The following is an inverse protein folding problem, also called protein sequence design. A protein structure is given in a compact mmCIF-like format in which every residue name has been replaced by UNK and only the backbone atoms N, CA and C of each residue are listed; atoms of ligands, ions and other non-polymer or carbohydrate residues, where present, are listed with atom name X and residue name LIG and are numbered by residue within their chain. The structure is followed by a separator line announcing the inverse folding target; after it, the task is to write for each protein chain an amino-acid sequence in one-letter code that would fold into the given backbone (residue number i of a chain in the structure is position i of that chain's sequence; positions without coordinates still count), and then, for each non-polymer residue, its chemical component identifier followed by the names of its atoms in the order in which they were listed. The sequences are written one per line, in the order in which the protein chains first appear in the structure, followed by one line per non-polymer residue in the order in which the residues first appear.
data_IF_198372369229
#
_entry.id   IF_198372369229
#
_cell.length_a   1.000
_cell.length_b   1.000
_cell.length_c   1.000
_cell.angle_alpha   90.00
_cell.angle_beta   90.00
_cell.angle_gamma   90.00
#
_symmetry.space_group_name_H-M   'P 1'
#
loop_
_entity.id
_entity.type
_entity.pdbx_description
1 polymer ?
#
# COMPACT_ATOMS: atom_id res chain seq x y z
N UNK A 1 1.04 2.12 -63.93
CA UNK A 1 1.87 3.48 -62.83
C UNK A 1 1.64 3.15 -61.63
N UNK A 2 3.38 2.89 -61.32
CA UNK A 2 3.94 1.71 -60.13
C UNK A 2 4.34 2.55 -59.17
N UNK A 3 3.35 2.78 -57.86
CA UNK A 3 4.38 3.43 -56.85
C UNK A 3 5.56 3.22 -56.75
N UNK A 4 6.84 4.69 -56.41
CA UNK A 4 7.94 4.12 -55.78
C UNK A 4 7.54 3.60 -54.54
N UNK A 5 8.31 1.88 -54.48
CA UNK A 5 8.83 1.82 -53.14
C UNK A 5 9.52 2.75 -52.48
N UNK A 6 9.00 2.88 -51.28
CA UNK A 6 9.72 3.67 -49.78
C UNK A 6 10.69 2.85 -49.48
N UNK A 7 12.18 3.00 -49.56
CA UNK A 7 12.78 2.31 -49.03
C UNK A 7 12.91 2.65 -47.85
N UNK A 8 13.40 1.22 -46.66
CA UNK A 8 13.15 2.09 -45.22
C UNK A 8 14.40 2.54 -44.70
N UNK A 9 14.24 3.42 -43.75
CA UNK A 9 15.46 4.21 -43.26
C UNK A 9 16.52 3.60 -42.81
N UNK A 10 17.64 4.15 -42.52
CA UNK A 10 18.73 3.64 -41.99
C UNK A 10 18.57 3.74 -40.76
N UNK A 11 18.49 2.02 -40.19
CA UNK A 11 18.83 2.09 -38.71
C UNK A 11 20.00 2.32 -38.29
N UNK A 12 20.25 3.57 -37.39
CA UNK A 12 21.12 3.66 -36.51
C UNK A 12 21.96 2.81 -35.73
N UNK A 13 22.72 2.39 -35.82
CA UNK A 13 23.75 1.28 -35.43
C UNK A 13 24.14 0.92 -33.96
N UNK A 14 24.36 2.10 -34.08
CA UNK A 14 24.68 2.55 -32.37
C UNK A 14 22.87 2.60 -31.07
N UNK A 15 21.84 3.19 -31.93
CA UNK A 15 20.97 3.04 -31.21
C UNK A 15 20.28 1.33 -30.81
N UNK A 16 20.75 0.72 -32.14
CA UNK A 16 20.35 -1.11 -32.17
C UNK A 16 21.27 -2.02 -31.15
N UNK A 17 22.43 -1.43 -31.27
CA UNK A 17 23.57 -1.80 -29.58
C UNK A 17 23.00 -1.19 -28.22
N UNK A 18 22.74 -0.09 -28.03
CA UNK A 18 22.22 0.28 -27.01
C UNK A 18 21.12 -0.39 -26.90
N UNK A 19 19.85 -1.02 -27.55
CA UNK A 19 18.85 -1.50 -27.50
C UNK A 19 18.83 -2.85 -26.59
N UNK A 20 20.32 -3.68 -27.16
CA UNK A 20 20.47 -5.27 -27.39
C UNK A 20 21.46 -5.12 -25.66
N UNK A 21 22.11 -4.12 -25.48
CA UNK A 21 22.78 -4.03 -24.26
C UNK A 21 21.53 -4.02 -22.84
N UNK A 22 20.43 -2.55 -23.33
CA UNK A 22 19.40 -2.56 -22.41
C UNK A 22 18.33 -3.79 -22.36
N UNK A 23 18.47 -4.42 -23.29
CA UNK A 23 17.65 -5.67 -23.07
C UNK A 23 18.47 -6.74 -22.13
N UNK A 24 19.40 -7.10 -22.55
CA UNK A 24 20.69 -7.89 -22.02
C UNK A 24 20.47 -7.55 -20.11
N UNK A 25 20.89 -6.32 -19.79
CA UNK A 25 20.60 -6.10 -18.58
C UNK A 25 19.67 -6.54 -18.10
N UNK A 26 18.61 -5.69 -18.87
CA UNK A 26 17.19 -6.15 -17.88
C UNK A 26 16.45 -7.43 -17.62
N UNK A 27 17.02 -8.65 -18.84
CA UNK A 27 17.13 -10.01 -18.56
C UNK A 27 18.41 -10.90 -17.28
N UNK A 28 19.07 -10.01 -16.94
CA UNK A 28 20.23 -10.25 -15.94
C UNK A 28 19.50 -10.10 -14.45
N UNK A 29 18.69 -8.48 -14.23
CA UNK A 29 17.93 -8.15 -13.68
C UNK A 29 16.41 -8.92 -13.23
N UNK A 30 15.67 -9.14 -14.12
CA UNK A 30 14.89 -9.80 -13.87
C UNK A 30 14.71 -11.59 -13.91
N UNK A 31 15.84 -12.14 -13.97
CA UNK A 31 15.32 -13.31 -13.76
C UNK A 31 16.41 -14.12 -12.19
N UNK A 32 16.68 -13.33 -11.34
CA UNK A 32 17.30 -13.61 -9.92
C UNK A 32 16.67 -14.95 -9.36
N UNK A 33 17.06 -15.76 -8.78
CA UNK A 33 16.05 -16.60 -7.99
C UNK A 33 14.70 -15.90 -6.69
N UNK A 34 15.04 -14.53 -6.30
CA UNK A 34 14.34 -13.79 -5.35
C UNK A 34 13.15 -13.43 -6.66
N UNK A 35 13.11 -13.17 -7.67
CA UNK A 35 12.87 -12.40 -8.80
C UNK A 35 11.61 -13.50 -9.56
N UNK A 36 11.95 -14.89 -9.34
CA UNK A 36 11.51 -16.23 -10.14
C UNK A 36 10.28 -16.56 -8.58
N UNK A 37 11.02 -16.59 -7.41
CA UNK A 37 9.96 -16.94 -6.30
C UNK A 37 8.96 -15.58 -6.12
N UNK A 38 9.21 -14.48 -6.35
CA UNK A 38 8.13 -13.57 -6.12
C UNK A 38 7.32 -13.55 -7.31
N UNK A 39 7.53 -14.06 -8.44
CA UNK A 39 7.02 -14.46 -10.02
C UNK A 39 5.75 -15.35 -9.59
N UNK A 40 6.11 -16.66 -8.87
CA UNK A 40 5.72 -17.73 -8.43
C UNK A 40 4.54 -17.53 -6.84
N UNK A 41 5.54 -16.85 -6.27
CA UNK A 41 4.73 -16.31 -5.37
C UNK A 41 2.54 -16.20 -5.02
N UNK A 42 1.82 -16.10 -4.38
CA UNK A 42 0.43 -15.87 -4.62
C UNK A 42 0.24 -14.48 -4.70
N UNK A 43 -0.26 -13.70 -4.98
CA UNK A 43 -0.43 -12.46 -4.99
C UNK A 43 -1.34 -12.14 -3.83
N UNK A 44 -1.27 -10.50 -3.15
CA UNK A 44 -2.06 -10.19 -2.13
C UNK A 44 -3.57 -10.34 -2.42
N UNK A 45 -4.20 -10.94 -1.45
CA UNK A 45 -5.63 -10.58 -1.39
C UNK A 45 -6.28 -9.48 -0.84
N UNK A 46 -5.76 -8.39 -0.39
CA UNK A 46 -5.85 -7.11 -0.29
C UNK A 46 -6.52 -6.51 -1.71
N UNK A 47 -7.74 -6.31 -1.38
CA UNK A 47 -8.28 -4.99 -3.21
C UNK A 47 -8.40 -3.71 -2.25
N UNK A 48 -7.82 -2.92 -3.15
CA UNK A 48 -8.08 -1.29 -2.50
C UNK A 48 -9.22 -0.86 -2.56
N UNK A 49 -9.34 0.63 -1.90
CA UNK A 49 -10.76 1.30 -2.59
C UNK A 49 -11.02 1.19 -3.88
N UNK A 50 -10.69 1.35 -4.39
CA UNK A 50 -10.50 1.55 -6.06
C UNK A 50 -11.26 -0.10 -6.64
N UNK A 51 -10.82 -0.68 -5.81
CA UNK A 51 -11.55 -2.12 -5.92
C UNK A 51 -10.36 -3.04 -7.04
N UNK A 52 -9.38 -2.51 -7.24
CA UNK A 52 -8.08 -3.31 -7.77
C UNK A 52 -7.21 -3.93 -6.61
N UNK A 53 -6.95 -5.49 -7.17
CA UNK A 53 -5.81 -6.20 -6.66
C UNK A 53 -4.66 -5.11 -6.56
N UNK A 54 -3.91 -5.19 -5.25
CA UNK A 54 -2.98 -5.06 -4.62
C UNK A 54 -1.56 -5.47 -5.67
N UNK A 55 -1.74 -6.62 -6.33
CA UNK A 55 -0.71 -7.26 -6.70
C UNK A 55 0.90 -7.62 -6.40
N UNK A 56 1.16 -7.42 -5.06
CA UNK A 56 1.79 -7.71 -4.54
C UNK A 56 2.23 -8.95 -4.45
N UNK A 57 3.34 -9.54 -4.32
CA UNK A 57 3.64 -11.42 -3.57
C UNK A 57 2.96 -11.06 -2.23
N UNK A 58 2.30 -12.10 -1.91
CA UNK A 58 2.25 -12.47 -0.39
C UNK A 58 3.20 -12.68 0.31
N UNK A 59 3.34 -12.59 1.25
CA UNK A 59 4.77 -13.36 2.19
C UNK A 59 3.91 -14.49 2.36
N UNK A 60 5.14 -15.33 2.78
CA UNK A 60 4.85 -17.34 2.46
C UNK A 60 3.83 -17.49 3.20
N UNK A 61 2.72 -18.33 3.06
CA UNK A 61 1.83 -18.62 4.11
C UNK A 61 0.73 -17.59 4.46
N UNK A 62 1.01 -16.72 3.98
CA UNK A 62 -0.02 -15.42 4.16
C UNK A 62 -0.91 -14.70 2.96
N UNK A 63 -1.74 -14.42 3.33
CA UNK A 63 -3.12 -13.91 2.68
C UNK A 63 -2.72 -12.33 1.88
N UNK A 64 -1.43 -11.71 2.75
CA UNK A 64 -1.04 -10.40 2.36
C UNK A 64 0.47 -10.48 2.31
N UNK A 65 0.23 -9.21 0.89
CA UNK A 65 2.24 -8.22 1.08
C UNK A 65 2.33 -8.28 2.46
N UNK A 66 3.48 -7.47 2.47
CA UNK A 66 4.64 -7.43 3.52
C UNK A 66 4.00 -5.90 4.22
N UNK A 67 3.42 -5.19 2.87
CA UNK A 67 2.53 -3.36 3.80
C UNK A 67 1.31 -4.17 4.26
N UNK A 68 -0.11 -4.77 3.47
CA UNK A 68 -0.80 -5.10 3.88
C UNK A 68 -1.34 -5.80 5.09
N UNK A 69 -0.36 -7.20 5.23
CA UNK A 69 -0.28 -7.69 6.39
C UNK A 69 -0.64 -6.90 7.86
N UNK A 70 0.45 -5.78 7.69
CA UNK A 70 0.92 -4.92 8.73
C UNK A 70 -0.59 -3.94 8.78
N UNK A 71 -1.08 -3.53 7.32
CA UNK A 71 -2.33 -2.72 7.99
C UNK A 71 -3.38 -3.21 7.86
N UNK A 72 -3.46 -4.74 7.90
CA UNK A 72 -4.64 -5.60 8.70
C UNK A 72 -4.42 -5.78 10.17
N UNK A 73 -3.10 -5.88 10.97
CA UNK A 73 -3.18 -6.38 11.63
C UNK A 73 -2.99 -5.15 12.45
N UNK A 74 -2.37 -4.22 12.20
CA UNK A 74 -2.24 -2.71 13.10
C UNK A 74 -3.69 -2.06 13.04
N UNK A 75 -4.41 -2.12 14.16
CA UNK A 75 -5.34 -1.37 14.48
C UNK A 75 -4.87 -0.05 14.52
N UNK A 76 -4.92 0.86 14.13
CA UNK A 76 -5.07 2.11 13.93
C UNK A 76 -6.42 2.71 14.60
N UNK A 77 -6.08 3.40 15.94
CA UNK A 77 -6.73 3.60 16.54
C UNK A 77 -8.04 4.99 16.26
N UNK A 78 -8.05 5.64 15.08
CA UNK A 78 -8.36 6.80 14.43
C UNK A 78 -9.52 6.02 13.21
N UNK A 79 -9.33 4.92 13.15
CA UNK A 79 -10.18 4.00 12.35
C UNK A 79 -9.77 4.33 10.83
N UNK A 80 -9.03 5.08 10.18
CA UNK A 80 -8.87 5.41 8.74
C UNK A 80 -8.96 4.74 7.73
N UNK A 81 -9.00 4.66 6.24
CA UNK A 81 -8.77 3.65 6.06
C UNK A 81 -7.15 3.34 5.32
N UNK A 82 -6.75 2.44 4.92
CA UNK A 82 -5.50 2.33 4.35
C UNK A 82 -5.28 3.40 2.84
N UNK A 83 -4.35 4.57 3.30
CA UNK A 83 -4.06 5.26 2.18
C UNK A 83 -3.52 5.07 0.97
N UNK A 84 -3.93 4.00 0.29
CA UNK A 84 -2.54 3.01 -0.69
C UNK A 84 -3.37 3.34 -1.88
N UNK A 85 -4.37 4.19 -2.23
CA UNK A 85 -5.30 5.08 -3.16
C UNK A 85 -5.67 6.11 -3.34
N UNK A 86 -6.20 6.82 -4.53
CA UNK A 86 -7.36 7.93 -4.02
C UNK A 86 -8.17 7.90 -3.48
N UNK A 87 -9.01 6.37 -3.61
CA UNK A 87 -10.30 6.19 -3.47
C UNK A 87 -10.46 6.19 -1.54
N UNK A 88 -9.45 5.87 -1.53
CA UNK A 88 -9.39 5.48 0.38
C UNK A 88 -8.84 7.00 0.60
N UNK A 89 -7.87 7.67 0.06
CA UNK A 89 -7.56 8.96 0.13
C UNK A 89 -8.99 9.94 0.61
N UNK A 90 -9.55 9.50 -0.34
CA UNK A 90 -11.01 10.41 -0.44
C UNK A 90 -11.80 9.92 0.57
N UNK A 91 -12.23 8.85 1.21
CA UNK A 91 -12.87 7.69 1.91
C UNK A 91 -12.33 8.26 3.21
N UNK A 92 -11.21 8.94 3.49
CA UNK A 92 -10.77 9.54 4.94
C UNK A 92 -11.14 10.98 4.77
N UNK A 93 -10.41 11.79 3.94
CA UNK A 93 -11.22 13.27 3.76
C UNK A 93 -12.79 13.03 4.22
N UNK A 94 -13.88 12.29 3.67
CA UNK A 94 -15.15 12.40 4.06
C UNK A 94 -15.31 12.00 5.61
N UNK A 95 -14.53 11.12 6.06
CA UNK A 95 -14.56 10.67 7.18
C UNK A 95 -14.19 11.83 8.63
N UNK A 96 -12.78 12.64 7.97
CA UNK A 96 -12.74 14.07 8.76
C UNK A 96 -13.67 15.00 8.93
N UNK A 97 -14.38 14.94 7.50
CA UNK A 97 -14.79 16.36 7.71
C UNK A 97 -16.43 15.47 8.18
N UNK A 98 -16.87 14.13 8.29
CA UNK A 98 -17.61 14.02 9.27
C UNK A 98 -18.06 14.11 10.45
N UNK A 99 -16.24 13.61 10.87
CA UNK A 99 -15.85 14.37 12.38
C UNK A 99 -16.15 15.64 13.01
N UNK A 100 -15.89 16.53 11.98
CA UNK A 100 -15.40 17.89 11.85
C UNK A 100 -16.99 18.38 11.93
N UNK A 101 -17.48 18.33 11.54
CA UNK A 101 -19.53 18.64 11.35
C UNK A 101 -19.96 17.88 12.27
N UNK A 102 -19.43 16.83 13.07
CA UNK A 102 -20.29 16.44 14.15
C UNK A 102 -19.68 16.76 15.38
N UNK A 103 -18.85 17.61 15.63
CA UNK A 103 -17.92 18.04 17.02
C UNK A 103 -16.91 17.27 17.46
N UNK A 104 -16.93 16.16 16.53
CA UNK A 104 -16.34 15.07 17.34
C UNK A 104 -14.67 15.07 17.12
N UNK A 105 -14.30 16.32 16.17
CA UNK A 105 -13.06 16.72 16.36
C UNK A 105 -12.61 18.16 15.92
N UNK A 106 -12.04 18.38 16.21
CA UNK A 106 -11.82 20.28 16.35
C UNK A 106 -11.14 20.57 15.24
N UNK A 107 -11.13 21.70 14.97
CA UNK A 107 -10.45 22.76 13.62
C UNK A 107 -9.11 22.77 13.46
N UNK A 108 -8.61 22.53 14.36
CA UNK A 108 -7.19 22.36 14.24
C UNK A 108 -6.49 21.14 14.46
N UNK A 109 -7.51 19.88 14.78
CA UNK A 109 -6.90 18.69 14.68
C UNK A 109 -7.30 18.34 13.37
N UNK A 110 -8.69 18.47 12.62
CA UNK A 110 -8.71 18.91 11.24
C UNK A 110 -8.11 19.11 10.14
N UNK A 111 -7.06 20.03 10.24
CA UNK A 111 -6.02 20.81 9.77
C UNK A 111 -5.05 19.77 9.77
N UNK A 112 -4.57 19.34 10.41
CA UNK A 112 -3.45 17.79 10.90
C UNK A 112 -3.78 16.97 9.95
N UNK A 113 -4.85 16.76 9.94
CA UNK A 113 -5.23 15.35 9.15
C UNK A 113 -5.61 15.97 7.71
N UNK A 114 -5.66 17.12 7.23
CA UNK A 114 -5.89 17.40 6.11
C UNK A 114 -4.37 17.56 5.44
N UNK A 115 -3.41 17.82 6.29
CA UNK A 115 -2.26 18.16 6.05
C UNK A 115 -1.44 16.57 5.63
N UNK A 116 -2.10 15.46 6.45
CA UNK A 116 -1.42 14.03 5.92
C UNK A 116 -2.04 13.89 4.69
N UNK A 117 -3.33 14.01 4.59
CA UNK A 117 -3.96 13.30 3.49
C UNK A 117 -3.29 14.09 2.25
N UNK A 118 -2.97 15.32 2.76
CA UNK A 118 -2.36 16.18 0.96
C UNK A 118 -1.35 15.31 0.42
N UNK A 119 -0.35 14.77 1.64
CA UNK A 119 1.04 14.13 0.98
C UNK A 119 0.67 12.94 0.86
N UNK A 120 -0.55 12.06 1.37
CA UNK A 120 -1.20 10.84 0.62
C UNK A 120 -1.82 11.06 -1.06
N UNK A 121 -2.00 11.97 -1.05
CA UNK A 121 -2.82 12.64 -2.18
C UNK A 121 -1.42 12.75 -3.44
N UNK A 122 -0.07 13.12 -2.95
CA UNK A 122 0.94 13.94 -3.78
C UNK A 122 1.45 12.44 -4.41
N UNK A 123 1.52 11.31 -3.60
CA UNK A 123 2.07 9.76 -3.81
C UNK A 123 1.36 9.28 -4.20
N UNK A 124 -0.25 9.29 -4.55
CA UNK A 124 -0.80 8.28 -5.50
C UNK A 124 -1.31 9.35 -6.62
N UNK A 125 -1.73 8.46 -7.64
CA UNK A 125 -1.90 8.64 -8.77
C UNK A 125 -3.37 9.06 -8.71
N UNK A 126 -3.78 10.25 -9.04
CA UNK A 126 -4.66 10.93 -8.95
C UNK A 126 -6.24 9.91 -10.13
N UNK A 127 -6.27 9.44 -10.10
CA UNK A 127 -7.07 8.23 -11.12
C UNK A 127 -8.24 7.72 -9.72
N UNK A 128 -9.31 8.26 -9.49
CA UNK A 128 -10.63 7.99 -8.49
C UNK A 128 -11.40 6.70 -9.76
N UNK A 129 -11.39 7.35 -10.53
CA UNK A 129 -12.49 6.33 -11.45
C UNK A 129 -11.71 4.94 -12.13
N UNK A 130 -12.55 3.85 -11.49
CA UNK A 130 -11.44 2.42 -11.75
C UNK A 130 -11.81 1.45 -13.62
N UNK A 131 -10.73 2.05 -14.12
CA UNK A 131 -11.07 0.91 -15.41
C UNK A 131 -12.22 -0.33 -14.77
N UNK A 132 -13.08 -0.53 -15.46
CA UNK A 132 -13.69 -1.61 -15.57
C UNK A 132 -13.64 -3.02 -16.12
N UNK A 133 -12.90 -3.20 -16.72
CA UNK A 133 -12.26 -4.67 -16.56
C UNK A 133 -11.11 -4.94 -16.18
N UNK A 134 -10.85 -4.07 -14.71
CA UNK A 134 -9.42 -4.62 -14.31
C UNK A 134 -10.20 -4.69 -12.81
N UNK A 135 -11.51 -4.25 -12.42
CA UNK A 135 -11.93 -4.13 -10.70
C UNK A 135 -12.43 -5.71 -10.62
N UNK A 136 -12.25 -5.70 -8.75
CA UNK A 136 -12.64 -7.51 -8.73
C UNK A 136 -14.30 -7.08 -8.76
N UNK A 137 -14.87 -8.26 -9.71
CA UNK A 137 -15.95 -8.66 -9.11
C UNK A 137 -16.19 -9.39 -8.22
N UNK A 138 -15.73 -10.19 -7.59
CA UNK A 138 -15.61 -11.19 -6.61
C UNK A 138 -14.82 -11.04 -5.69
N UNK A 139 -15.29 -10.77 -4.53
CA UNK A 139 -13.91 -10.71 -3.24
C UNK A 139 -13.19 -11.72 -2.74
N UNK A 140 -11.69 -12.15 -2.57
CA UNK A 140 -11.34 -13.35 -2.91
C UNK A 140 -11.69 -13.77 -1.40
N UNK A 141 -11.97 -15.10 -1.64
CA UNK A 141 -12.39 -15.98 -0.42
C UNK A 141 -10.80 -16.68 0.33
N UNK A 142 -11.49 -15.28 1.03
CA UNK A 142 -10.08 -15.36 2.91
C UNK A 142 -11.15 -16.25 3.82
N UNK A 143 -10.23 -17.58 3.49
CA UNK A 143 -10.94 -18.80 4.55
C UNK A 143 -10.74 -18.22 5.66
N UNK A 144 -10.99 -18.06 6.61
CA UNK A 144 -11.15 -17.39 8.12
C UNK A 144 -10.37 -18.53 8.23
N UNK A 145 -8.53 -18.18 9.03
CA UNK A 145 -7.89 -19.30 9.93
C UNK A 145 -8.37 -18.51 11.20
N UNK A 146 -9.90 -19.40 11.38
CA UNK A 146 -10.22 -18.85 13.29
C UNK A 146 -9.15 -19.65 14.07
N UNK A 147 -8.43 -18.38 14.74
CA UNK A 147 -7.90 -19.05 15.96
C UNK A 147 -6.51 -19.29 15.74
N UNK A 148 -5.97 -18.59 15.63
CA UNK A 148 -4.07 -18.60 16.08
C UNK A 148 -3.99 -17.66 17.02
N UNK A 149 -5.28 -17.86 18.22
CA UNK A 149 -4.61 -16.78 19.50
C UNK A 149 -3.53 -17.72 20.05
N UNK A 150 -2.34 -17.06 19.61
CA UNK A 150 -0.85 -17.38 20.27
C UNK A 150 -1.11 -16.11 21.31
N UNK A 151 -1.06 -16.85 22.69
CA UNK A 151 -0.90 -16.45 23.99
C UNK A 151 0.31 -15.97 23.88
N UNK A 152 0.99 -14.78 23.49
CA UNK A 152 2.01 -14.50 23.70
C UNK A 152 2.04 -13.53 25.19
N UNK A 153 2.21 -14.16 26.11
CA UNK A 153 1.97 -13.91 27.32
C UNK A 153 3.06 -12.30 27.37
N UNK A 154 2.06 -11.45 27.54
CA UNK A 154 2.80 -10.23 28.23
C UNK A 154 3.75 -9.60 29.29
N UNK A 155 4.99 -9.81 29.10
CA UNK A 155 5.78 -9.62 29.88
C UNK A 155 5.28 -7.80 30.36
N UNK A 156 5.54 -8.16 31.59
CA UNK A 156 5.31 -6.69 32.74
C UNK A 156 6.19 -5.47 31.78
N UNK A 157 5.94 -4.51 31.63
CA UNK A 157 6.52 -3.06 31.79
C UNK A 157 7.08 -2.79 32.99
N UNK A 158 8.63 -2.48 33.27
CA UNK A 158 8.89 -2.46 34.70
C UNK A 158 8.79 -0.59 34.70
N UNK A 159 7.83 -0.27 35.14
CA UNK A 159 7.37 1.32 35.55
C UNK A 159 7.87 1.28 36.86
N UNK A 160 9.13 2.12 37.15
CA UNK A 160 8.90 3.33 38.36
C UNK A 160 10.69 3.68 38.52
N UNK A 161 10.88 4.49 38.22
CA UNK A 161 10.96 5.45 39.77
C UNK A 161 11.31 6.88 39.36
N UNK A 162 9.72 7.65 39.91
CA UNK A 162 10.21 9.11 40.13
C UNK A 162 10.14 8.97 41.65
N UNK A 163 10.76 9.91 42.73
CA UNK A 163 10.76 10.44 43.93
C UNK A 163 9.89 10.73 44.55
N UNK A 164 10.44 10.57 45.96
CA UNK A 164 9.97 9.65 47.66
C UNK A 164 9.59 11.38 48.09
N UNK A 165 8.36 10.56 48.72
CA UNK A 165 7.48 11.85 49.68
C UNK A 165 7.57 12.97 50.17
N UNK A 166 6.12 13.34 50.87
CA UNK A 166 5.50 14.20 50.79
C UNK A 166 5.65 14.46 52.49
N UNK A 167 5.47 15.43 52.93
CA UNK A 167 5.84 16.23 54.64
C UNK A 167 4.90 15.58 55.87
N UNK A 168 5.69 15.48 56.78
CA UNK A 168 5.11 15.73 58.34
C UNK A 168 6.33 16.57 58.78
N UNK A 169 6.16 17.68 59.72
CA UNK A 169 5.27 18.29 60.38
C UNK A 169 5.95 17.91 62.13
N UNK A 170 6.54 18.56 62.44
CA UNK A 170 6.90 19.17 63.59
C UNK A 170 8.65 19.60 64.12
#
# INVERSE_FOLDING_TARGET
MSSPSARPAPVNPLLTETRALLASISALTENGPRTEAARSAPRCAHVKAKGYRCGSPALREKQYCFYHERVHNRRFEDGLPPLDDANAIQLAVMQVLDGLHRGKIGTDTARTYFCGLRVAAMLSPNVINADPDRVVLEEPLIEKTEGAETTAKRSPKPEKVAAMAAAAGD
#
